data_IF_213623971970
#
_entry.id   IF_213623971970
#
_cell.length_a   1.000
_cell.length_b   1.000
_cell.length_c   1.000
_cell.angle_alpha   90.00
_cell.angle_beta   90.00
_cell.angle_gamma   90.00
#
_symmetry.space_group_name_H-M   'P 1'
#
loop_
_entity.id
_entity.type
_entity.pdbx_description
1 polymer ?
#
# COMPACT_ATOMS: atom_id res chain seq x y z
N UNK A 1 28.96 -73.52 10.78
CA UNK A 1 29.86 -72.45 10.74
C UNK A 1 31.20 -73.47 10.03
N UNK A 2 31.74 -73.54 9.25
CA UNK A 2 32.64 -74.35 8.36
C UNK A 2 34.21 -73.61 9.22
N UNK A 3 34.77 -74.29 10.55
CA UNK A 3 35.65 -73.97 11.03
C UNK A 3 36.71 -74.19 9.89
N UNK A 4 37.40 -72.97 10.37
CA UNK A 4 38.69 -72.78 9.36
C UNK A 4 39.74 -73.41 9.32
N UNK A 5 40.73 -74.33 8.02
CA UNK A 5 41.50 -75.06 7.54
C UNK A 5 42.46 -74.56 9.01
N UNK A 6 42.58 -72.98 9.40
CA UNK A 6 43.63 -72.96 10.18
C UNK A 6 43.55 -73.01 11.51
N UNK A 7 42.30 -72.76 11.73
CA UNK A 7 41.73 -73.09 13.32
C UNK A 7 41.74 -74.67 13.56
N UNK A 8 41.37 -75.86 12.21
CA UNK A 8 41.76 -76.74 12.52
C UNK A 8 43.33 -77.35 12.64
N UNK A 9 44.08 -76.79 12.06
CA UNK A 9 45.93 -77.14 12.02
C UNK A 9 46.09 -76.86 13.87
N UNK A 10 45.72 -75.94 14.09
CA UNK A 10 45.87 -75.01 15.39
C UNK A 10 45.46 -76.20 16.66
N UNK A 11 43.75 -76.62 15.93
CA UNK A 11 43.45 -77.55 17.40
C UNK A 11 44.42 -79.10 16.70
N UNK A 12 44.86 -79.40 15.67
CA UNK A 12 45.40 -80.53 15.90
C UNK A 12 46.70 -80.17 16.45
N UNK A 13 47.31 -79.28 16.24
CA UNK A 13 48.45 -79.15 17.42
C UNK A 13 48.33 -78.97 18.58
N UNK A 14 47.04 -78.52 19.23
CA UNK A 14 47.17 -78.76 20.41
C UNK A 14 46.47 -79.82 20.97
N UNK A 15 46.06 -80.63 20.14
CA UNK A 15 45.49 -82.06 20.74
C UNK A 15 46.84 -82.72 20.20
N UNK A 16 48.31 -82.83 19.47
CA UNK A 16 49.43 -83.37 19.40
C UNK A 16 50.33 -82.66 20.98
N UNK A 17 50.02 -81.40 20.73
CA UNK A 17 51.00 -80.86 22.05
C UNK A 17 50.00 -81.65 23.97
N UNK A 18 48.88 -82.16 23.85
CA UNK A 18 48.31 -82.30 24.89
C UNK A 18 48.36 -83.74 24.83
N UNK A 19 48.71 -84.77 24.11
CA UNK A 19 48.94 -86.40 24.21
C UNK A 19 50.31 -86.52 23.78
N UNK A 20 51.05 -85.62 24.19
CA UNK A 20 52.37 -85.87 23.99
C UNK A 20 52.66 -86.52 25.27
N UNK A 21 53.85 -87.78 25.74
CA UNK A 21 54.12 -88.23 26.32
C UNK A 21 55.07 -87.79 27.39
N UNK A 22 54.21 -87.53 28.64
CA UNK A 22 55.57 -87.26 30.08
C UNK A 22 56.57 -88.00 29.82
N UNK A 23 57.62 -87.21 30.45
CA UNK A 23 59.30 -87.77 30.92
C UNK A 23 58.87 -88.42 31.73
N UNK A 24 59.76 -89.97 31.90
CA UNK A 24 59.52 -91.11 32.71
C UNK A 24 60.75 -90.62 33.68
N UNK A 25 61.81 -89.49 33.46
CA UNK A 25 62.39 -89.34 34.62
C UNK A 25 61.53 -88.01 35.37
N UNK A 26 60.79 -87.05 34.67
CA UNK A 26 60.23 -85.69 35.32
C UNK A 26 58.78 -85.52 34.41
N UNK A 27 58.07 -85.69 35.71
CA UNK A 27 56.40 -85.74 35.17
C UNK A 27 55.87 -84.52 34.67
N UNK A 28 56.91 -83.38 35.20
CA UNK A 28 56.24 -81.80 34.53
C UNK A 28 57.49 -81.44 33.06
N UNK A 29 57.82 -82.70 32.23
CA UNK A 29 58.71 -82.44 31.18
C UNK A 29 57.95 -83.30 30.01
N UNK A 30 57.29 -82.56 28.87
CA UNK A 30 56.77 -83.56 27.99
C UNK A 30 57.62 -83.78 26.82
N UNK A 31 57.66 -84.76 26.89
CA UNK A 31 58.50 -84.98 25.10
C UNK A 31 57.96 -85.13 23.74
N UNK A 32 58.05 -84.62 22.83
CA UNK A 32 57.63 -84.22 22.12
C UNK A 32 58.75 -84.32 20.55
N UNK A 33 58.24 -85.30 19.90
CA UNK A 33 58.73 -85.33 18.21
C UNK A 33 58.82 -84.29 17.45
N UNK A 34 60.06 -83.63 17.59
CA UNK A 34 60.74 -82.78 17.24
C UNK A 34 60.03 -82.16 15.53
N UNK A 35 60.10 -82.90 15.04
CA UNK A 35 60.22 -83.22 13.30
C UNK A 35 58.52 -83.27 13.16
N UNK A 36 57.30 -83.87 13.48
CA UNK A 36 56.21 -83.91 13.62
C UNK A 36 55.40 -82.62 14.16
N UNK A 37 55.79 -81.70 14.96
CA UNK A 37 56.06 -80.45 15.37
C UNK A 37 56.18 -79.46 14.59
N UNK A 38 57.11 -79.55 13.46
CA UNK A 38 57.52 -78.42 12.76
C UNK A 38 56.81 -78.73 11.73
N UNK A 39 56.75 -79.51 11.03
CA UNK A 39 55.79 -79.73 9.73
C UNK A 39 54.70 -79.42 10.31
N UNK A 40 54.04 -79.16 11.29
CA UNK A 40 52.63 -79.02 11.61
C UNK A 40 52.41 -77.62 11.67
N UNK A 41 53.71 -76.92 12.54
CA UNK A 41 54.02 -75.60 12.30
C UNK A 41 54.21 -74.44 11.46
N UNK A 42 54.98 -75.87 10.18
CA UNK A 42 55.67 -74.82 8.95
C UNK A 42 54.28 -74.93 7.91
N UNK A 43 53.35 -76.05 7.79
CA UNK A 43 52.12 -75.98 7.37
C UNK A 43 51.07 -74.72 7.89
N UNK A 44 51.16 -74.56 9.55
CA UNK A 44 50.52 -73.49 9.74
C UNK A 44 50.91 -71.82 9.27
N UNK A 45 51.99 -72.38 9.36
CA UNK A 45 52.86 -70.79 8.83
C UNK A 45 52.81 -70.76 7.19
N UNK A 46 52.60 -71.61 6.18
CA UNK A 46 52.33 -71.19 4.87
C UNK A 46 51.22 -71.02 4.62
N UNK A 47 50.03 -71.49 5.51
CA UNK A 47 48.30 -71.32 5.21
C UNK A 47 48.06 -70.20 5.70
N UNK A 48 48.51 -69.74 6.86
CA UNK A 48 48.11 -68.14 7.60
C UNK A 48 48.28 -66.93 6.89
N UNK A 49 49.53 -67.24 5.90
CA UNK A 49 49.68 -65.67 5.10
C UNK A 49 48.61 -65.36 3.95
N UNK A 50 48.28 -67.12 3.13
CA UNK A 50 47.73 -66.98 2.35
C UNK A 50 46.17 -66.64 2.89
N UNK A 51 45.84 -67.10 3.61
CA UNK A 51 44.05 -66.78 4.14
C UNK A 51 43.96 -65.76 4.83
N UNK A 52 44.98 -65.14 5.47
CA UNK A 52 44.93 -63.52 5.76
C UNK A 52 44.71 -62.49 4.16
N UNK A 53 45.50 -62.89 3.00
CA UNK A 53 45.18 -62.52 1.66
C UNK A 53 43.80 -62.13 0.74
N UNK A 54 43.50 -63.79 1.26
CA UNK A 54 42.13 -64.50 1.13
C UNK A 54 41.01 -63.13 1.34
N UNK A 55 41.09 -63.41 3.04
CA UNK A 55 40.37 -62.26 3.85
C UNK A 55 39.97 -60.83 3.48
N UNK A 56 41.22 -60.77 3.49
CA UNK A 56 41.68 -59.22 2.76
C UNK A 56 41.22 -58.83 1.73
N UNK A 57 41.06 -59.92 0.51
CA UNK A 57 40.77 -59.06 -0.86
C UNK A 57 39.64 -59.38 -0.85
N UNK A 58 38.62 -60.78 -0.24
CA UNK A 58 36.88 -60.42 0.67
C UNK A 58 37.05 -59.16 0.69
N UNK A 59 37.72 -59.00 2.17
CA UNK A 59 37.21 -57.39 2.34
C UNK A 59 37.06 -55.85 1.55
N UNK A 60 38.03 -56.03 0.85
CA UNK A 60 38.49 -55.18 -0.11
C UNK A 60 37.27 -55.35 -1.32
N UNK A 61 36.82 -56.12 -1.96
CA UNK A 61 35.74 -56.59 -2.65
C UNK A 61 34.42 -56.21 -1.66
N UNK A 62 34.23 -56.72 -0.72
CA UNK A 62 33.22 -56.21 0.01
C UNK A 62 33.14 -54.57 -0.01
N UNK A 63 33.90 -53.71 0.62
CA UNK A 63 34.04 -52.18 0.41
C UNK A 63 33.85 -51.84 -1.06
N UNK A 64 34.15 -52.18 -1.97
CA UNK A 64 34.20 -51.84 -3.31
C UNK A 64 32.31 -51.86 -3.70
N UNK A 65 31.92 -53.06 -3.42
CA UNK A 65 30.35 -53.38 -3.79
C UNK A 65 29.44 -51.90 -2.82
N UNK A 66 30.00 -51.81 -2.07
CA UNK A 66 29.00 -51.47 -1.09
C UNK A 66 29.57 -49.37 -1.55
N UNK A 67 30.76 -49.16 -2.01
CA UNK A 67 30.50 -47.92 -2.61
C UNK A 67 30.02 -47.60 -3.82
N UNK A 68 30.13 -48.55 -4.51
CA UNK A 68 29.39 -48.50 -5.41
C UNK A 68 27.71 -48.67 -5.42
N UNK A 69 27.30 -49.60 -4.56
CA UNK A 69 25.84 -49.18 -4.07
C UNK A 69 25.37 -48.04 -4.15
N UNK A 70 26.55 -47.23 -2.90
CA UNK A 70 26.07 -45.90 -2.46
C UNK A 70 26.27 -45.33 -3.66
N UNK A 71 26.97 -45.21 -4.31
CA UNK A 71 26.93 -43.92 -5.41
C UNK A 71 25.99 -44.18 -5.94
N UNK A 72 25.45 -45.71 -6.65
CA UNK A 72 24.41 -46.20 -7.29
C UNK A 72 22.84 -44.98 -6.65
N UNK A 73 23.10 -45.34 -5.35
CA UNK A 73 21.84 -44.93 -4.31
C UNK A 73 21.72 -43.72 -4.81
N UNK A 74 22.62 -42.76 -4.46
CA UNK A 74 23.16 -41.54 -4.16
C UNK A 74 22.67 -40.76 -5.89
N UNK A 75 22.78 -41.61 -6.95
CA UNK A 75 22.51 -41.17 -8.54
C UNK A 75 20.94 -41.28 -8.84
N UNK A 76 20.41 -42.23 -8.16
CA UNK A 76 19.20 -42.62 -8.14
C UNK A 76 18.53 -41.47 -7.84
N UNK A 77 18.59 -41.09 -6.50
CA UNK A 77 17.71 -40.47 -5.69
C UNK A 77 17.81 -38.83 -6.40
N UNK A 78 19.73 -38.49 -6.75
CA UNK A 78 19.14 -37.26 -7.11
C UNK A 78 18.60 -36.89 -8.62
N UNK A 79 18.22 -38.26 -9.34
CA UNK A 79 17.97 -37.96 -10.79
C UNK A 79 16.25 -38.38 -10.38
N UNK A 80 15.62 -38.90 -9.86
CA UNK A 80 14.24 -39.09 -9.40
C UNK A 80 13.91 -37.94 -8.39
N UNK A 81 14.97 -36.88 -7.60
CA UNK A 81 14.57 -35.63 -7.25
C UNK A 81 14.32 -34.90 -8.42
N UNK A 82 15.34 -34.55 -9.58
CA UNK A 82 15.54 -33.53 -10.45
C UNK A 82 13.84 -34.05 -11.61
N UNK A 83 13.80 -35.32 -11.67
CA UNK A 83 12.43 -35.37 -12.30
C UNK A 83 11.42 -34.91 -11.48
N UNK A 84 11.26 -35.23 -10.23
CA UNK A 84 10.02 -34.74 -9.68
C UNK A 84 9.57 -33.05 -9.56
N UNK A 85 11.16 -32.41 -9.79
CA UNK A 85 10.60 -31.22 -10.41
C UNK A 85 11.10 -30.83 -11.62
N UNK A 86 11.06 -31.55 -12.42
CA UNK A 86 10.79 -31.23 -13.60
C UNK A 86 9.01 -32.10 -14.28
N UNK A 87 8.67 -32.65 -13.79
CA UNK A 87 7.15 -32.71 -13.66
C UNK A 87 6.43 -31.91 -12.34
N UNK A 88 6.95 -31.19 -12.15
CA UNK A 88 6.27 -29.80 -11.19
C UNK A 88 6.31 -28.75 -12.02
N UNK A 89 7.37 -28.87 -12.67
CA UNK A 89 7.19 -27.36 -13.49
C UNK A 89 6.61 -27.93 -14.45
N UNK A 90 6.19 -28.45 -14.91
CA UNK A 90 5.53 -28.37 -16.29
C UNK A 90 4.72 -28.98 -15.91
N UNK A 91 3.83 -29.33 -14.36
CA UNK A 91 2.88 -30.00 -14.21
C UNK A 91 1.65 -28.88 -14.91
N UNK A 92 0.43 -29.07 -15.61
CA UNK A 92 -0.80 -28.85 -15.54
C UNK A 92 -1.18 -27.97 -14.28
N UNK A 93 -1.01 -28.46 -13.25
CA UNK A 93 -1.03 -27.94 -12.48
C UNK A 93 -0.95 -26.12 -11.72
N UNK A 94 0.50 -26.06 -12.01
CA UNK A 94 1.31 -24.84 -12.05
C UNK A 94 1.10 -23.98 -12.68
N UNK A 95 0.88 -24.28 -14.06
CA UNK A 95 0.25 -23.98 -15.23
C UNK A 95 -1.18 -23.18 -15.03
N UNK A 96 -2.15 -23.90 -14.21
CA UNK A 96 -3.66 -23.37 -14.31
C UNK A 96 -3.25 -22.97 -12.95
N UNK A 97 -2.62 -22.65 -11.78
CA UNK A 97 -2.32 -21.45 -10.92
C UNK A 97 -1.80 -20.62 -11.24
N UNK A 98 -0.89 -20.57 -12.49
CA UNK A 98 0.02 -19.44 -13.09
C UNK A 98 -1.43 -18.41 -13.61
N UNK A 99 -2.09 -19.19 -14.77
CA UNK A 99 -3.00 -18.69 -15.31
C UNK A 99 -4.46 -17.65 -14.10
N UNK A 100 -4.84 -18.44 -13.08
CA UNK A 100 -5.66 -17.90 -12.30
C UNK A 100 -5.06 -17.20 -10.90
N UNK A 101 -3.76 -17.02 -11.22
CA UNK A 101 -3.47 -15.59 -10.93
C UNK A 101 -2.95 -14.49 -11.43
N UNK A 102 -3.00 -14.98 -12.70
CA UNK A 102 -3.22 -13.61 -13.60
C UNK A 102 -4.27 -12.90 -14.03
N UNK A 103 -5.30 -14.17 -13.79
CA UNK A 103 -7.07 -13.25 -13.80
C UNK A 103 -7.39 -13.22 -12.43
N UNK A 104 -6.76 -13.18 -11.29
CA UNK A 104 -7.44 -12.67 -9.74
C UNK A 104 -6.59 -11.37 -10.02
N UNK A 105 -5.33 -11.09 -10.56
CA UNK A 105 -4.72 -9.58 -11.13
C UNK A 105 -5.30 -8.87 -11.74
N UNK A 106 -5.75 -9.42 -12.68
CA UNK A 106 -6.72 -8.59 -13.90
C UNK A 106 -7.89 -8.37 -13.08
N UNK A 107 -8.56 -9.16 -12.65
CA UNK A 107 -9.75 -9.04 -12.13
C UNK A 107 -9.58 -7.98 -11.16
N UNK A 108 -8.47 -7.36 -10.06
CA UNK A 108 -8.28 -6.89 -8.98
C UNK A 108 -7.94 -5.55 -9.34
N UNK A 109 -7.01 -5.31 -10.73
CA UNK A 109 -6.77 -4.11 -11.20
C UNK A 109 -8.33 -3.54 -11.79
N UNK A 110 -9.27 -4.64 -12.58
CA UNK A 110 -10.00 -3.50 -12.77
C UNK A 110 -11.32 -3.20 -12.02
N UNK A 111 -11.37 -4.01 -10.82
CA UNK A 111 -12.02 -3.25 -9.70
C UNK A 111 -11.81 -2.21 -9.44
N UNK A 112 -10.31 -1.91 -8.95
CA UNK A 112 -9.59 -1.17 -8.69
C UNK A 112 -9.80 0.42 -9.62
N UNK A 113 -9.40 0.11 -10.85
CA UNK A 113 -10.12 0.96 -11.77
C UNK A 113 -11.57 1.47 -11.56
N UNK A 114 -12.45 0.58 -11.16
CA UNK A 114 -13.71 0.66 -11.19
C UNK A 114 -14.07 1.79 -9.67
N UNK A 115 -13.43 1.63 -8.58
CA UNK A 115 -13.50 2.39 -7.47
C UNK A 115 -13.02 3.43 -8.00
N UNK A 116 -11.83 3.43 -8.13
CA UNK A 116 -11.47 5.08 -8.43
C UNK A 116 -12.29 6.27 -9.40
N UNK A 117 -12.74 5.37 -10.64
CA UNK A 117 -13.77 5.85 -11.65
C UNK A 117 -15.11 6.19 -10.56
N UNK A 118 -15.28 5.37 -10.10
CA UNK A 118 -16.73 5.22 -9.02
C UNK A 118 -16.51 7.05 -7.53
N UNK A 119 -15.28 6.77 -7.11
CA UNK A 119 -14.77 8.10 -6.26
C UNK A 119 -14.92 9.58 -6.95
N UNK A 120 -14.41 9.11 -8.23
CA UNK A 120 -14.00 10.43 -9.61
C UNK A 120 -15.73 11.22 -9.67
N UNK A 121 -16.29 10.60 -10.00
CA UNK A 121 -17.81 10.71 -10.28
C UNK A 121 -18.41 11.41 -8.87
N UNK A 122 -17.97 10.78 -7.69
CA UNK A 122 -19.43 10.76 -6.48
C UNK A 122 -18.84 12.41 -6.18
N UNK A 123 -17.37 12.42 -6.27
CA UNK A 123 -16.38 14.18 -5.83
C UNK A 123 -16.72 14.88 -6.83
N UNK A 124 -17.09 13.94 -8.30
CA UNK A 124 -17.07 15.59 -8.94
C UNK A 124 -18.84 16.47 -8.98
N UNK A 125 -19.77 14.78 -8.33
CA UNK A 125 -21.19 15.39 -8.28
C UNK A 125 -21.10 16.26 -6.85
N UNK A 126 -20.57 15.64 -5.89
CA UNK A 126 -20.72 16.63 -4.73
C UNK A 126 -19.96 18.40 -4.85
N UNK A 127 -18.80 17.79 -5.82
CA UNK A 127 -18.70 19.46 -6.45
C UNK A 127 -19.41 20.58 -6.58
N UNK A 128 -20.12 19.71 -7.89
CA UNK A 128 -21.47 20.34 -8.78
C UNK A 128 -22.57 20.53 -7.82
N UNK A 129 -22.85 20.16 -6.53
CA UNK A 129 -24.15 20.12 -6.02
C UNK A 129 -23.62 21.12 -4.47
N UNK A 130 -22.46 21.14 -4.24
CA UNK A 130 -21.67 22.58 -3.72
C UNK A 130 -21.76 24.06 -4.02
N UNK A 131 -20.81 23.82 -5.30
CA UNK A 131 -21.29 25.11 -6.78
C UNK A 131 -22.43 25.64 -6.54
N UNK A 132 -23.63 24.74 -6.80
CA UNK A 132 -24.91 24.90 -7.17
C UNK A 132 -25.68 25.67 -6.05
N UNK A 133 -25.57 25.09 -4.86
CA UNK A 133 -26.29 25.09 -3.65
C UNK A 133 -25.51 26.97 -3.16
N UNK A 134 -23.99 27.13 -3.25
CA UNK A 134 -23.43 28.57 -2.63
C UNK A 134 -23.31 29.53 -4.18
N UNK A 135 -24.60 29.05 -5.53
CA UNK A 135 -24.77 30.12 -6.58
C UNK A 135 -26.15 30.51 -5.94
N UNK A 136 -27.24 29.18 -5.53
CA UNK A 136 -28.40 29.60 -5.11
C UNK A 136 -28.58 30.50 -3.75
N UNK A 137 -27.73 30.41 -3.11
CA UNK A 137 -27.56 31.22 -1.37
C UNK A 137 -26.86 32.65 -2.20
N UNK A 138 -26.44 32.40 -2.89
CA UNK A 138 -25.61 34.28 -3.94
C UNK A 138 -26.64 34.66 -4.18
N UNK A 139 -27.57 34.46 -5.03
CA UNK A 139 -28.67 34.60 -5.91
C UNK A 139 -29.88 35.14 -5.10
N UNK A 140 -30.13 34.46 -3.99
CA UNK A 140 -31.35 34.79 -2.79
C UNK A 140 -30.49 36.05 -1.94
N UNK A 141 -28.93 35.92 -1.93
CA UNK A 141 -28.37 37.06 -1.34
C UNK A 141 -28.44 38.77 -1.80
N UNK A 142 -28.07 38.23 -2.97
CA UNK A 142 -28.43 39.33 -4.31
C UNK A 142 -29.65 40.02 -4.21
N UNK A 143 -30.88 39.10 -4.50
CA UNK A 143 -31.78 39.46 -4.56
C UNK A 143 -32.73 40.14 -3.21
N UNK A 144 -32.22 39.73 -2.21
CA UNK A 144 -32.54 40.75 -0.62
C UNK A 144 -31.47 42.01 -0.80
N UNK A 145 -30.69 42.19 -1.39
CA UNK A 145 -29.73 43.42 -1.29
C UNK A 145 -30.22 44.31 -2.38
N UNK A 146 -30.74 43.95 -3.87
CA UNK A 146 -31.65 44.50 -4.52
C UNK A 146 -32.93 45.18 -4.20
N UNK A 147 -33.56 43.83 -3.52
CA UNK A 147 -34.71 44.71 -2.62
C UNK A 147 -34.66 45.82 -2.03
N UNK A 148 -33.68 45.84 -0.72
CA UNK A 148 -33.76 46.79 0.16
C UNK A 148 -33.01 48.11 -0.54
N UNK A 149 -32.42 48.18 -1.69
CA UNK A 149 -32.10 48.96 -1.97
C UNK A 149 -32.88 49.76 -2.96
N UNK A 150 -33.78 49.13 -3.60
CA UNK A 150 -35.10 49.53 -4.32
C UNK A 150 -36.13 50.22 -3.10
N UNK A 151 -36.00 49.81 -1.91
CA UNK A 151 -37.14 50.20 -1.56
C UNK A 151 -36.51 51.18 -0.24
N UNK A 152 -35.02 51.47 0.17
CA UNK A 152 -34.41 52.58 0.35
C UNK A 152 -34.52 53.75 -0.37
N UNK A 153 -33.98 53.86 -1.60
CA UNK A 153 -33.88 54.54 -2.28
C UNK A 153 -35.67 55.01 -2.58
N UNK A 154 -36.58 54.28 -3.20
CA UNK A 154 -37.81 55.00 -3.06
C UNK A 154 -38.42 55.73 -1.66
N UNK A 155 -38.05 55.50 -0.96
CA UNK A 155 -38.13 56.21 0.73
C UNK A 155 -37.66 57.35 0.81
N UNK A 156 -36.31 57.49 0.36
CA UNK A 156 -35.90 58.71 0.26
C UNK A 156 -35.94 59.59 -0.70
N UNK A 157 -36.52 59.08 -1.95
CA UNK A 157 -37.29 60.41 -2.98
C UNK A 157 -38.49 60.94 -2.37
N UNK A 158 -39.20 59.49 -1.25
CA UNK A 158 -40.70 60.83 -1.21
C UNK A 158 -40.08 61.53 0.09
N UNK A 159 -39.28 61.32 0.78
CA UNK A 159 -38.78 62.26 1.99
C UNK A 159 -38.06 63.29 1.24
N UNK A 160 -37.42 63.52 0.49
CA UNK A 160 -36.87 64.54 -0.38
C UNK A 160 -37.98 65.20 -1.40
N UNK A 161 -38.87 64.91 -1.44
CA UNK A 161 -40.34 65.36 -1.93
C UNK A 161 -40.93 65.71 -0.83
N UNK A 162 -41.18 65.32 -0.16
CA UNK A 162 -41.48 65.79 1.06
C UNK A 162 -41.19 67.33 1.31
N UNK A 163 -39.49 66.95 1.93
CA UNK A 163 -38.77 68.56 2.16
C UNK A 163 -39.32 69.79 1.01
N UNK A 164 -39.13 69.21 -0.22
CA UNK A 164 -39.60 70.18 -0.75
C UNK A 164 -40.95 70.83 -1.07
N UNK A 165 -41.66 70.09 -0.84
CA UNK A 165 -43.11 70.52 -0.58
C UNK A 165 -43.10 71.54 0.70
N UNK A 166 -42.69 71.53 1.59
CA UNK A 166 -42.66 71.87 2.81
C UNK A 166 -41.54 72.94 2.67
N UNK A 167 -40.55 73.21 1.86
CA UNK A 167 -39.99 74.73 1.63
C UNK A 167 -40.65 75.38 0.90
N UNK A 168 -41.38 74.86 0.01
CA UNK A 168 -42.73 75.73 -0.92
C UNK A 168 -43.46 76.39 -0.11
N UNK A 169 -44.04 75.67 0.99
CA UNK A 169 -45.19 76.23 1.40
C UNK A 169 -44.51 77.19 2.32
N UNK A 170 -42.77 77.20 3.02
CA UNK A 170 -42.31 77.92 4.06
C UNK A 170 -41.98 79.27 3.38
N UNK A 171 -41.74 78.99 1.72
CA UNK A 171 -41.00 80.09 1.13
C UNK A 171 -42.57 81.47 0.44
N UNK A 172 -43.47 80.19 0.28
CA UNK A 172 -44.93 81.30 0.38
C UNK A 172 -45.60 82.15 1.46
N UNK A 173 -45.41 81.22 2.60
CA UNK A 173 -45.46 81.65 3.82
C UNK A 173 -44.90 83.05 4.08
N UNK A 174 -43.73 82.34 4.19
CA UNK A 174 -42.69 83.84 4.09
C UNK A 174 -42.72 85.07 2.91
N UNK A 175 -43.64 84.63 1.83
CA UNK A 175 -43.55 85.95 0.76
C UNK A 175 -45.10 86.64 1.15
N UNK A 176 -46.15 85.67 1.96
CA UNK A 176 -47.12 86.46 2.48
C UNK A 176 -46.56 87.61 3.95
N UNK A 177 -46.10 86.68 4.51
CA UNK A 177 -45.63 88.05 5.69
C UNK A 177 -45.10 88.80 5.28
N UNK A 178 -44.38 88.91 4.41
CA UNK A 178 -43.49 90.16 3.45
C UNK A 178 -44.74 91.13 3.25
N UNK A 179 -45.74 90.47 2.64
CA UNK A 179 -46.55 91.36 1.46
C UNK A 179 -47.24 92.52 3.09
N UNK A 180 -47.79 91.48 4.15
CA UNK A 180 -48.47 92.01 5.45
C UNK A 180 -48.09 93.21 5.95
N UNK A 181 -46.65 92.74 5.80
CA UNK A 181 -45.51 93.66 6.79
C UNK A 181 -46.48 95.29 6.63
N UNK A 182 -46.47 95.99 7.92
CA UNK A 182 -46.18 97.35 7.42
C UNK A 182 -44.88 97.93 7.01
N UNK A 183 -44.82 98.73 6.05
CA UNK A 183 -44.06 99.57 5.23
C UNK A 183 -43.05 100.32 6.30
N UNK A 184 -42.76 99.65 8.22
CA UNK A 184 -41.98 100.67 8.75
C UNK A 184 -40.52 100.24 9.20
N UNK A 185 -40.78 98.59 8.86
CA UNK A 185 -39.76 97.55 9.06
C UNK A 185 -39.15 97.11 8.66
N UNK A 186 -38.91 97.33 7.02
CA UNK A 186 -38.22 96.75 5.83
C UNK A 186 -36.62 97.18 6.12
N UNK A 187 -36.12 98.14 7.05
CA UNK A 187 -34.54 97.62 6.92
C UNK A 187 -33.43 96.98 7.78
N UNK A 188 -34.05 95.68 8.88
CA UNK A 188 -33.85 95.58 9.45
C UNK A 188 -33.84 93.61 9.28
N UNK A 189 -34.23 93.46 8.13
CA UNK A 189 -33.85 92.02 7.78
C UNK A 189 -32.78 91.24 7.29
N UNK A 190 -31.57 91.05 7.79
CA UNK A 190 -30.82 89.90 7.00
C UNK A 190 -31.39 88.75 6.23
N UNK A 191 -31.22 89.21 5.42
CA UNK A 191 -31.46 88.49 3.76
C UNK A 191 -30.78 87.12 4.47
N UNK A 192 -31.30 86.23 4.85
CA UNK A 192 -30.76 84.50 5.17
C UNK A 192 -30.79 84.33 3.52
N UNK A 193 -30.26 84.24 3.01
CA UNK A 193 -30.40 84.19 0.78
C UNK A 193 -30.41 82.49 0.77
N UNK A 194 -32.01 82.93 0.21
CA UNK A 194 -32.42 81.07 -0.75
C UNK A 194 -31.65 80.34 -1.25
N UNK A 195 -30.17 80.73 -1.68
CA UNK A 195 -29.40 80.86 -2.80
C UNK A 195 -28.44 79.46 -1.71
N UNK A 196 -28.45 79.52 -0.46
CA UNK A 196 -28.07 78.17 -0.31
C UNK A 196 -28.46 77.05 -0.08
N UNK A 197 -29.91 76.76 -0.63
CA UNK A 197 -30.52 75.53 -0.21
C UNK A 197 -30.28 74.64 -1.67
N UNK A 198 -30.24 74.87 -2.50
CA UNK A 198 -30.01 74.66 -3.87
C UNK A 198 -28.78 74.03 -4.30
N UNK A 199 -27.71 74.99 -3.49
CA UNK A 199 -26.32 74.15 -3.97
C UNK A 199 -26.06 72.97 -3.24
N UNK A 200 -26.75 72.79 -1.95
CA UNK A 200 -26.36 71.44 -1.18
C UNK A 200 -27.24 70.21 -1.40
N UNK A 201 -28.21 70.88 -2.66
CA UNK A 201 -29.07 69.72 -3.23
C UNK A 201 -28.77 68.77 -4.05
N UNK A 202 -27.93 69.98 -4.74
CA UNK A 202 -27.63 69.29 -6.47
C UNK A 202 -26.08 68.47 -5.64
N UNK A 203 -25.56 68.77 -4.53
CA UNK A 203 -24.53 68.29 -4.31
C UNK A 203 -24.73 66.67 -3.60
N UNK A 204 -25.81 66.74 -2.51
CA UNK A 204 -26.28 65.20 -2.83
C UNK A 204 -27.02 64.45 -4.08
N UNK A 205 -27.39 65.15 -4.66
CA UNK A 205 -27.84 64.30 -5.98
C UNK A 205 -26.61 63.87 -7.02
N UNK A 206 -25.50 64.70 -6.83
CA UNK A 206 -24.34 64.17 -7.83
C UNK A 206 -23.43 62.91 -6.97
N UNK A 207 -23.36 62.96 -5.14
CA UNK A 207 -22.75 61.92 -4.66
C UNK A 207 -23.00 60.15 -4.55
N UNK A 208 -24.50 60.36 -5.42
CA UNK A 208 -24.93 58.94 -5.84
C UNK A 208 -25.77 58.92 -6.78
N UNK A 209 -24.63 58.41 -8.20
CA UNK A 209 -24.90 58.27 -9.37
C UNK A 209 -25.98 57.37 -9.78
N UNK A 210 -27.10 57.28 -9.55
CA UNK A 210 -28.39 56.13 -8.90
C UNK A 210 -28.87 55.34 -10.13
N UNK A 211 -28.18 56.21 -11.17
CA UNK A 211 -28.87 55.43 -12.42
C UNK A 211 -28.13 54.10 -13.47
N UNK A 212 -26.16 54.64 -13.05
CA UNK A 212 -25.24 54.17 -13.46
C UNK A 212 -25.19 52.93 -12.41
N UNK A 213 -25.53 52.83 -11.17
CA UNK A 213 -25.45 51.84 -10.75
C UNK A 213 -26.75 51.06 -10.95
N UNK A 214 -27.87 51.41 -11.84
CA UNK A 214 -28.61 50.20 -12.12
C UNK A 214 -28.71 49.51 -13.00
N UNK A 215 -28.09 50.56 -14.21
CA UNK A 215 -27.63 50.13 -15.57
C UNK A 215 -26.79 49.14 -15.38
N UNK A 216 -25.97 49.29 -14.95
CA UNK A 216 -24.67 48.34 -14.46
C UNK A 216 -25.10 46.99 -13.92
N UNK A 217 -25.92 46.90 -12.95
CA UNK A 217 -26.55 45.82 -12.37
C UNK A 217 -27.49 44.82 -13.89
N UNK A 218 -28.41 45.74 -13.99
CA UNK A 218 -29.53 45.03 -15.17
C UNK A 218 -28.44 44.82 -16.26
N UNK A 219 -27.22 45.17 -17.26
CA UNK A 219 -26.05 44.77 -17.86
C UNK A 219 -25.24 43.41 -17.37
N UNK A 220 -25.04 43.02 -15.96
CA UNK A 220 -25.08 42.04 -15.83
C UNK A 220 -25.76 40.93 -15.29
N UNK A 221 -27.20 41.41 -15.59
CA UNK A 221 -28.08 40.42 -15.50
C UNK A 221 -28.44 39.78 -17.04
N UNK A 222 -28.09 40.40 -17.82
CA UNK A 222 -28.34 40.34 -19.64
C UNK A 222 -26.79 39.34 -20.31
N UNK A 223 -25.76 40.16 -19.25
CA UNK A 223 -24.80 38.90 -19.68
C UNK A 223 -24.74 37.29 -19.36
N UNK A 224 -25.61 36.91 -18.45
CA UNK A 224 -25.44 35.53 -17.62
C UNK A 224 -26.84 34.58 -18.50
N UNK A 225 -27.27 35.29 -19.56
CA UNK A 225 -28.51 34.36 -19.92
C UNK A 225 -27.53 34.13 -21.48
#
# INVERSE_FOLDING_TARGET
MSISKIEQLIEDIFDFVENSKTSFTNPNKVTIHRDELYDMLDELRLRTPEEIKKCQKIIINRNNILEDAEKRAAAIIAQANSQAAAIIDESEMVKQANERAEEIVEAAIAEGNRIVDAANRDAEEIRISAITYTNNLLTNAEGVIQNAYKNTKSRYDLVFDALKEDLTTIAENKRELERDLPKVVADNSENVDAVAVEEYLEDFSESVDVDAISEALDEDAQEQN
#
